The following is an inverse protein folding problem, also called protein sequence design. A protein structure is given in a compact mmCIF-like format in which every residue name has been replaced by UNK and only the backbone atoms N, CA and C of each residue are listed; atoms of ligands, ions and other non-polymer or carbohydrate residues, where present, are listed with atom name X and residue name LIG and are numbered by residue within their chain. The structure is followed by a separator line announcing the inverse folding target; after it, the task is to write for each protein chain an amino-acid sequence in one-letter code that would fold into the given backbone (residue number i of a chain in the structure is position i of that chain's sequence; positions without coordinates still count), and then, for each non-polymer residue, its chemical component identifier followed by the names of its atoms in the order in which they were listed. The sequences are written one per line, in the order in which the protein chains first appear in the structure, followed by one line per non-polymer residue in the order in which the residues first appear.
data_IF_535847579234
#
_entry.id   IF_535847579234
#
_cell.length_a   1.000
_cell.length_b   1.000
_cell.length_c   1.000
_cell.angle_alpha   90.00
_cell.angle_beta   90.00
_cell.angle_gamma   90.00
#
_symmetry.space_group_name_H-M   'P 1'
#
loop_
_entity.id
_entity.type
_entity.pdbx_description
1 polymer ?
#
# COMPACT_ATOMS: atom_id res chain seq x y z
N UNK A 1 -38.07 10.00 -13.21
CA UNK A 1 -37.06 10.53 -12.03
C UNK A 1 -35.77 10.85 -12.93
N UNK A 2 -34.91 11.92 -12.51
CA UNK A 2 -33.67 12.17 -13.34
C UNK A 2 -32.40 11.07 -12.33
N UNK A 3 -32.65 10.20 -12.27
CA UNK A 3 -31.38 8.84 -11.79
C UNK A 3 -30.96 8.59 -12.80
N UNK A 4 -29.09 9.11 -12.77
CA UNK A 4 -28.17 8.74 -13.54
C UNK A 4 -27.88 9.84 -14.55
N UNK A 5 -27.65 11.16 -14.34
CA UNK A 5 -26.67 12.15 -14.51
C UNK A 5 -25.45 12.20 -14.81
N UNK A 6 -25.08 11.49 -15.78
CA UNK A 6 -23.60 11.76 -15.98
C UNK A 6 -22.98 12.34 -16.60
N UNK A 7 -21.90 12.80 -16.94
CA UNK A 7 -21.11 14.09 -17.37
C UNK A 7 -20.75 13.78 -18.70
N UNK A 8 -21.55 12.80 -19.29
CA UNK A 8 -21.64 12.17 -21.12
C UNK A 8 -22.67 12.02 -21.30
N UNK A 9 -22.88 12.12 -22.70
CA UNK A 9 -24.05 12.11 -23.74
C UNK A 9 -24.13 11.08 -24.28
N UNK A 10 -24.92 9.90 -23.72
CA UNK A 10 -24.96 8.36 -24.09
C UNK A 10 -26.31 8.45 -23.72
N UNK A 11 -27.00 7.58 -24.60
CA UNK A 11 -28.55 6.91 -24.33
C UNK A 11 -27.85 5.57 -23.47
N UNK A 12 -29.26 5.66 -22.99
CA UNK A 12 -29.07 3.89 -22.27
C UNK A 12 -29.03 2.87 -23.17
N UNK A 13 -29.39 2.68 -24.04
CA UNK A 13 -28.45 1.43 -25.22
C UNK A 13 -27.10 1.54 -25.55
N UNK A 14 -26.58 2.66 -25.69
CA UNK A 14 -25.26 2.72 -25.76
C UNK A 14 -24.81 2.44 -24.61
N UNK A 15 -24.80 2.68 -23.41
CA UNK A 15 -24.42 2.21 -21.64
C UNK A 15 -24.44 1.14 -21.84
N UNK A 16 -25.64 0.34 -22.43
CA UNK A 16 -25.39 -1.05 -22.00
C UNK A 16 -25.10 -2.34 -23.09
N UNK A 17 -24.46 -1.53 -24.73
CA UNK A 17 -24.00 -2.03 -25.49
C UNK A 17 -22.49 -1.52 -24.94
N UNK A 18 -22.04 -0.61 -24.83
CA UNK A 18 -20.33 -0.43 -23.80
C UNK A 18 -20.03 -1.57 -22.86
N UNK A 19 -21.01 -1.72 -21.91
CA UNK A 19 -20.99 -2.31 -21.18
C UNK A 19 -20.48 -4.47 -21.73
N UNK A 20 -20.97 -4.11 -22.37
CA UNK A 20 -21.10 -5.22 -23.15
C UNK A 20 -20.33 -5.71 -24.01
N UNK A 21 -19.54 -4.56 -24.40
CA UNK A 21 -18.05 -5.00 -24.89
C UNK A 21 -16.92 -4.97 -24.19
N UNK A 22 -17.18 -4.33 -23.11
CA UNK A 22 -16.01 -4.22 -21.84
C UNK A 22 -16.30 -6.00 -21.26
N UNK A 23 -17.42 -6.40 -21.43
CA UNK A 23 -17.69 -7.82 -20.83
C UNK A 23 -16.46 -8.90 -21.77
N UNK A 24 -16.61 -8.33 -23.10
CA UNK A 24 -16.07 -9.29 -23.82
C UNK A 24 -14.73 -9.16 -23.69
N UNK A 25 -14.00 -8.20 -23.60
CA UNK A 25 -12.75 -7.57 -23.17
C UNK A 25 -12.01 -8.51 -22.07
N UNK A 26 -13.30 -8.27 -20.70
CA UNK A 26 -12.30 -8.99 -19.67
C UNK A 26 -12.42 -10.43 -19.73
N UNK A 27 -13.59 -11.00 -20.66
CA UNK A 27 -13.54 -12.64 -20.95
C UNK A 27 -12.12 -12.49 -21.64
N UNK A 28 -12.08 -12.06 -22.59
CA UNK A 28 -10.88 -12.63 -23.43
C UNK A 28 -9.08 -12.48 -22.64
N UNK A 29 -9.32 -11.28 -22.11
CA UNK A 29 -8.21 -10.99 -20.98
C UNK A 29 -8.06 -12.29 -19.68
N UNK A 30 -9.28 -13.07 -19.31
CA UNK A 30 -9.47 -13.70 -18.42
C UNK A 30 -8.79 -15.26 -19.28
N UNK A 31 -9.31 -15.48 -20.62
CA UNK A 31 -8.83 -16.20 -21.31
C UNK A 31 -7.66 -16.73 -21.53
N UNK A 32 -7.43 -15.47 -22.41
CA UNK A 32 -5.88 -15.26 -22.24
C UNK A 32 -4.46 -15.53 -20.94
N UNK A 33 -4.97 -15.65 -20.14
CA UNK A 33 -3.99 -16.13 -19.00
C UNK A 33 -3.49 -17.59 -19.32
N UNK A 34 -2.27 -17.44 -18.89
CA UNK A 34 -1.62 -18.91 -18.97
C UNK A 34 0.10 -18.47 -18.50
N UNK A 35 0.60 -19.82 -19.30
CA UNK A 35 2.29 -19.86 -18.79
C UNK A 35 3.20 -18.69 -18.88
N UNK A 36 2.78 -17.83 -19.56
CA UNK A 36 3.63 -16.50 -19.45
C UNK A 36 3.49 -15.56 -18.66
N UNK A 37 2.34 -15.88 -17.50
CA UNK A 37 1.43 -14.91 -16.66
C UNK A 37 1.93 -15.73 -15.26
N UNK A 38 1.77 -16.48 -15.03
CA UNK A 38 2.67 -17.52 -14.12
C UNK A 38 4.07 -17.49 -13.99
N UNK A 39 5.08 -17.16 -15.30
CA UNK A 39 6.19 -16.96 -15.47
C UNK A 39 6.55 -15.50 -14.66
N UNK A 40 5.75 -14.58 -15.32
CA UNK A 40 6.02 -13.30 -14.61
C UNK A 40 5.68 -13.50 -13.35
N UNK A 41 4.93 -13.74 -12.48
CA UNK A 41 4.57 -13.36 -10.95
C UNK A 41 5.54 -14.24 -10.54
N UNK A 42 6.20 -15.29 -10.86
CA UNK A 42 7.05 -15.90 -10.17
C UNK A 42 8.54 -15.38 -10.59
N UNK A 43 9.18 -15.03 -11.32
CA UNK A 43 9.96 -13.90 -11.63
C UNK A 43 10.01 -12.90 -10.85
N UNK A 44 8.62 -12.07 -10.82
CA UNK A 44 8.46 -11.06 -9.84
C UNK A 44 9.00 -11.16 -8.03
N UNK A 45 8.32 -12.04 -8.02
CA UNK A 45 8.42 -12.55 -6.35
C UNK A 45 9.87 -13.31 -5.89
N UNK A 46 10.24 -14.09 -7.04
CA UNK A 46 12.38 -14.25 -7.01
C UNK A 46 12.75 -12.97 -7.04
N UNK A 47 12.64 -12.01 -7.67
CA UNK A 47 13.54 -10.74 -7.96
C UNK A 47 13.58 -10.22 -6.98
N UNK A 48 11.94 -9.72 -6.07
CA UNK A 48 11.68 -9.14 -4.81
C UNK A 48 12.58 -9.49 -3.76
N UNK A 49 12.19 -11.20 -3.48
CA UNK A 49 12.95 -11.97 -1.93
C UNK A 49 14.48 -12.14 -2.64
N UNK A 50 15.03 -11.66 -3.63
CA UNK A 50 16.55 -12.11 -3.55
C UNK A 50 17.00 -10.64 -3.53
N UNK A 51 16.07 -9.18 -3.50
CA UNK A 51 16.50 -8.08 -3.41
C UNK A 51 16.36 -7.82 -2.25
N UNK A 52 15.55 -7.96 -1.48
CA UNK A 52 15.05 -7.93 0.17
C UNK A 52 16.14 -8.34 0.49
N UNK A 53 16.74 -9.70 0.48
CA UNK A 53 17.86 -10.29 1.05
C UNK A 53 18.92 -9.83 0.68
N UNK A 54 19.15 -9.39 -0.25
CA UNK A 54 20.45 -8.65 -1.21
C UNK A 54 21.22 -7.59 0.06
N UNK A 55 19.59 -6.85 -0.34
CA UNK A 55 19.47 -5.30 0.37
C UNK A 55 20.14 -5.56 1.93
N UNK A 56 19.81 -6.44 2.63
CA UNK A 56 20.20 -6.24 4.05
C UNK A 56 21.17 -6.72 4.09
N UNK A 57 21.89 -7.82 3.10
CA UNK A 57 23.51 -8.28 3.00
C UNK A 57 24.18 -6.77 3.27
N UNK A 58 23.86 -6.00 2.29
CA UNK A 58 25.01 -5.03 1.81
C UNK A 58 24.93 -3.91 2.87
N UNK A 59 23.63 -3.33 3.62
CA UNK A 59 23.29 -3.07 4.76
C UNK A 59 24.16 -3.81 6.25
N UNK A 60 24.25 -4.66 6.08
CA UNK A 60 25.06 -5.29 7.06
C UNK A 60 26.48 -5.00 6.54
N UNK A 61 26.99 -5.62 4.99
CA UNK A 61 28.58 -5.22 5.20
C UNK A 61 28.86 -4.05 5.05
N UNK A 62 28.18 -2.94 5.15
CA UNK A 62 28.47 -1.31 5.49
C UNK A 62 28.90 -1.48 7.07
N UNK A 63 28.45 -2.12 7.29
CA UNK A 63 29.09 -2.11 8.85
C UNK A 63 30.29 -2.38 8.98
N UNK A 64 31.00 -3.16 8.16
CA UNK A 64 32.59 -3.61 8.18
C UNK A 64 33.23 -2.40 7.86
N UNK A 65 32.43 -1.44 7.17
CA UNK A 65 33.52 -0.15 6.85
C UNK A 65 33.09 1.38 7.90
N UNK A 66 32.92 1.06 8.60
CA UNK A 66 32.66 2.04 9.98
C UNK A 66 34.26 2.40 10.22
N UNK A 67 34.30 3.59 10.59
CA UNK A 67 35.92 3.82 10.95
C UNK A 67 36.45 3.24 12.13
N UNK A 68 35.72 2.31 12.98
CA UNK A 68 36.62 1.46 13.81
C UNK A 68 37.25 0.11 13.52
N UNK A 69 37.03 -0.34 12.04
CA UNK A 69 37.71 -1.19 11.42
C UNK A 69 39.35 -0.56 11.22
N UNK A 70 39.72 0.89 11.29
CA UNK A 70 41.03 0.66 11.08
C UNK A 70 41.90 0.45 10.11
N UNK A 71 40.91 -0.23 8.71
CA UNK A 71 41.78 -0.81 7.03
C UNK A 71 41.36 0.86 6.48
N UNK A 72 41.84 0.84 5.37
CA UNK A 72 42.09 2.31 4.45
C UNK A 72 40.31 2.46 3.97
N UNK A 73 39.97 1.31 3.88
CA UNK A 73 38.41 1.39 3.41
C UNK A 73 37.51 1.96 4.55
N UNK A 74 37.67 1.63 5.63
CA UNK A 74 36.78 1.93 7.15
C UNK A 74 36.58 3.58 7.05
N UNK A 75 35.84 4.11 6.39
CA UNK A 75 35.50 5.74 6.76
C UNK A 75 34.18 6.00 6.53
N UNK A 76 33.66 6.69 6.94
CA UNK A 76 32.25 7.02 7.02
C UNK A 76 31.29 7.35 5.88
N UNK A 77 32.16 8.19 4.88
CA UNK A 77 31.46 7.83 3.58
C UNK A 77 31.45 6.48 2.33
N UNK A 78 32.26 5.62 2.81
CA UNK A 78 32.36 4.23 2.05
C UNK A 78 31.43 3.53 2.77
N UNK A 79 30.90 3.44 4.38
CA UNK A 79 30.09 3.21 4.84
C UNK A 79 28.57 3.27 4.88
N UNK A 80 28.27 4.62 4.40
CA UNK A 80 26.96 5.50 4.13
C UNK A 80 26.59 5.44 2.31
N UNK A 81 27.36 5.03 1.83
CA UNK A 81 27.08 5.20 0.59
C UNK A 81 27.02 3.05 0.45
N UNK A 82 27.55 2.24 0.64
CA UNK A 82 27.03 0.79 0.41
C UNK A 82 25.76 0.71 1.32
N UNK A 83 25.44 1.25 2.69
CA UNK A 83 24.83 1.33 3.47
C UNK A 83 23.16 1.78 2.96
N UNK A 84 23.07 3.64 2.23
CA UNK A 84 22.43 3.74 1.35
C UNK A 84 22.06 2.79 0.18
N UNK A 85 23.06 2.41 -0.65
CA UNK A 85 22.79 1.46 -1.97
C UNK A 85 21.62 0.21 -1.26
N UNK A 86 22.01 0.03 -0.40
CA UNK A 86 20.93 -1.11 0.19
C UNK A 86 19.72 -0.66 0.79
N UNK A 87 19.86 0.32 1.62
CA UNK A 87 18.53 0.89 1.56
C UNK A 87 17.26 1.42 0.90
N UNK A 88 18.17 1.63 -0.70
CA UNK A 88 17.27 2.05 -1.36
C UNK A 88 16.62 0.46 -2.19
N UNK A 89 17.81 -0.17 -2.20
CA UNK A 89 17.57 -1.27 -2.75
C UNK A 89 16.28 -1.99 -2.28
N UNK A 90 16.33 -1.92 -0.53
CA UNK A 90 15.49 -2.85 0.01
C UNK A 90 13.97 -1.84 0.23
N UNK A 91 14.48 -0.18 -0.24
CA UNK A 91 12.55 0.58 -0.18
C UNK A 91 12.60 -0.42 -1.61
N UNK A 92 13.32 -0.71 -2.67
CA UNK A 92 12.34 -1.03 -3.80
C UNK A 92 11.98 -2.48 -4.00
N UNK A 93 12.40 -3.11 -3.18
CA UNK A 93 11.84 -4.51 -2.60
C UNK A 93 10.70 -4.58 -2.04
N UNK A 94 10.52 -3.63 -1.16
CA UNK A 94 9.22 -3.27 -0.59
C UNK A 94 7.76 -2.75 -1.27
N UNK A 95 8.52 -1.85 -2.21
CA UNK A 95 7.39 -1.28 -3.37
C UNK A 95 7.07 -2.45 -4.33
N UNK A 96 8.08 -3.19 -4.60
CA UNK A 96 7.68 -4.79 -5.55
C UNK A 96 6.22 -5.47 -4.64
N UNK A 97 7.04 -5.56 -3.15
CA UNK A 97 6.23 -6.63 -2.47
C UNK A 97 4.47 -5.93 -2.56
N UNK A 98 4.93 -4.28 -2.04
CA UNK A 98 3.74 -3.55 -1.99
C UNK A 98 2.68 -3.67 -2.40
N UNK A 99 2.76 -3.49 -4.31
CA UNK A 99 2.17 -3.28 -5.25
C UNK A 99 1.85 -4.10 -6.31
N UNK A 100 3.25 -4.18 -6.95
CA UNK A 100 3.62 -5.36 -7.98
C UNK A 100 2.82 -6.66 -7.80
N UNK A 101 3.04 -7.14 -6.27
CA UNK A 101 2.55 -8.65 -5.60
C UNK A 101 1.96 -8.80 -4.86
N UNK A 102 1.63 -8.14 -3.59
CA UNK A 102 0.60 -8.44 -2.37
C UNK A 102 -0.52 -7.55 -2.97
N UNK A 103 -0.69 -6.66 -3.53
CA UNK A 103 -1.64 -5.65 -3.96
C UNK A 103 -2.49 -6.86 -4.76
N UNK A 104 -1.80 -7.29 -6.19
CA UNK A 104 -2.25 -7.80 -7.08
C UNK A 104 -2.99 -9.29 -6.74
N UNK A 105 -2.24 -9.92 -5.67
CA UNK A 105 -2.73 -11.47 -5.27
C UNK A 105 -3.64 -11.30 -4.52
N UNK A 106 -3.87 -9.65 -3.44
CA UNK A 106 -5.11 -9.92 -2.65
C UNK A 106 -5.75 -9.21 -3.41
N UNK A 107 -5.96 -9.24 -4.50
CA UNK A 107 -6.97 -8.60 -5.58
C UNK A 107 -7.59 -10.15 -6.44
N UNK A 108 -7.25 -11.07 -6.29
CA UNK A 108 -6.93 -12.33 -6.66
C UNK A 108 -6.86 -12.43 -7.75
N UNK A 109 -6.11 -11.63 -8.40
CA UNK A 109 -5.69 -11.90 -9.77
C UNK A 109 -4.72 -12.92 -10.32
N UNK A 110 -3.71 -13.75 -8.97
CA UNK A 110 -3.44 -14.83 -9.64
C UNK A 110 -3.94 -16.62 -9.15
N UNK A 111 -5.31 -15.87 -8.66
CA UNK A 111 -6.33 -17.19 -7.80
C UNK A 111 -6.31 -18.30 -8.72
N UNK A 112 -6.59 -18.02 -10.08
CA UNK A 112 -6.93 -18.65 -11.14
C UNK A 112 -5.64 -20.46 -11.51
N UNK A 113 -4.59 -19.75 -10.87
CA UNK A 113 -3.30 -20.75 -10.81
C UNK A 113 -3.39 -22.08 -9.95
N UNK A 114 -4.58 -21.69 -8.66
CA UNK A 114 -4.58 -22.82 -7.81
C UNK A 114 -3.33 -23.27 -7.01
N UNK A 115 -2.10 -22.46 -6.98
CA UNK A 115 -1.13 -22.23 -6.44
C UNK A 115 -1.31 -21.64 -4.57
N UNK A 116 -1.10 -22.93 -4.25
CA UNK A 116 -0.98 -22.43 -2.41
C UNK A 116 -0.25 -21.36 -1.76
N UNK A 117 0.54 -20.74 -2.81
CA UNK A 117 1.66 -20.18 -2.07
C UNK A 117 1.48 -18.53 -2.73
N UNK A 118 0.22 -18.81 -4.03
CA UNK A 118 -0.38 -17.45 -4.45
C UNK A 118 -1.61 -17.62 -4.25
N UNK A 119 -2.65 -17.35 -3.00
CA UNK A 119 -3.57 -16.79 -3.17
C UNK A 119 -3.75 -15.52 -2.28
N UNK A 120 -4.95 -15.20 -2.95
CA UNK A 120 -5.69 -13.75 -1.80
C UNK A 120 -6.08 -14.27 -0.73
N UNK A 121 -6.13 -15.59 -0.26
CA UNK A 121 -6.71 -16.07 0.79
C UNK A 121 -5.78 -16.41 2.26
N UNK A 122 -4.31 -16.70 1.55
CA UNK A 122 -3.21 -17.47 2.39
C UNK A 122 -2.23 -16.14 2.18
N UNK A 123 -2.09 -15.56 1.33
CA UNK A 123 -1.33 -14.55 1.27
C UNK A 123 -0.92 -13.24 2.45
N UNK A 124 -0.16 -12.94 3.04
CA UNK A 124 -0.08 -11.86 3.76
C UNK A 124 0.72 -10.77 4.16
N UNK A 125 0.03 -9.62 3.43
CA UNK A 125 0.64 -8.84 2.85
C UNK A 125 2.06 -7.82 3.78
N UNK A 126 2.83 -7.23 3.24
CA UNK A 126 4.13 -7.17 4.15
C UNK A 126 3.44 -5.48 3.99
N UNK A 127 2.83 -5.33 4.62
CA UNK A 127 1.90 -3.88 5.55
C UNK A 127 1.68 -4.07 6.98
N UNK A 128 1.34 -3.14 7.61
CA UNK A 128 0.27 -3.18 8.87
C UNK A 128 -0.88 -2.77 8.71
N UNK A 129 -1.60 -2.72 7.60
CA UNK A 129 -2.82 -3.30 7.48
C UNK A 129 -2.87 -4.66 7.28
N UNK A 130 -4.15 -5.32 7.97
CA UNK A 130 -4.49 -7.18 8.02
C UNK A 130 -4.85 -7.07 6.49
N UNK A 131 -4.61 -8.35 5.96
CA UNK A 131 -5.09 -8.31 4.43
C UNK A 131 -6.62 -8.51 4.20
N UNK A 132 -7.08 -9.53 5.14
CA UNK A 132 -8.70 -9.71 4.89
C UNK A 132 -9.65 -8.43 4.97
N UNK A 133 -8.31 -7.25 6.24
CA UNK A 133 -9.83 -6.27 6.59
C UNK A 133 -9.43 -5.72 5.22
N UNK A 134 -8.05 -5.00 4.73
CA UNK A 134 -8.20 -4.55 3.25
C UNK A 134 -8.62 -5.07 2.08
N UNK A 135 -8.93 -6.20 2.02
CA UNK A 135 -9.56 -6.88 1.00
C UNK A 135 -10.49 -6.64 0.76
N UNK A 136 -11.85 -6.37 2.34
CA UNK A 136 -13.39 -6.03 2.78
C UNK A 136 -13.14 -4.54 2.39
N UNK A 137 -12.45 -3.45 2.83
CA UNK A 137 -12.01 -2.27 2.66
C UNK A 137 -12.30 -1.79 0.82
N UNK A 138 -11.37 -2.72 0.76
CA UNK A 138 -10.94 -1.99 -0.68
C UNK A 138 -11.21 -2.72 -1.94
N UNK A 139 -11.83 -3.72 -1.77
CA UNK A 139 -12.26 -4.81 -2.95
C UNK A 139 -13.45 -4.92 -2.76
N UNK A 140 -14.50 -4.74 -1.71
CA UNK A 140 -15.19 -5.28 -1.73
C UNK A 140 -16.30 -3.33 -1.37
N UNK A 141 -15.46 -2.55 -0.79
CA UNK A 141 -16.16 -1.19 -0.48
C UNK A 141 -15.63 -0.64 -1.60
N UNK A 142 -14.51 -0.04 -1.16
CA UNK A 142 -14.10 0.79 -2.66
C UNK A 142 -14.14 0.32 -3.61
N UNK A 143 -13.85 -0.09 -4.24
CA UNK A 143 -13.76 -0.76 -5.79
C UNK A 143 -15.19 -0.82 -6.25
N UNK A 144 -16.29 -1.50 -5.43
CA UNK A 144 -17.67 -0.95 -5.93
C UNK A 144 -18.44 0.10 -5.89
N UNK A 145 -17.85 1.51 -4.98
CA UNK A 145 -17.92 2.39 -4.48
C UNK A 145 -17.48 3.22 -5.09
N UNK A 146 -16.46 2.79 -6.35
CA UNK A 146 -15.39 4.21 -6.22
C UNK A 146 -15.91 5.73 -6.55
N UNK A 147 -15.47 7.08 -5.99
CA UNK A 147 -15.67 7.87 -5.73
C UNK A 147 -17.24 8.22 -5.48
N UNK A 148 -18.36 7.58 -4.93
CA UNK A 148 -19.49 7.24 -4.42
C UNK A 148 -19.75 8.23 -2.76
N UNK A 149 -19.83 9.50 -2.73
CA UNK A 149 -19.61 9.68 -1.61
C UNK A 149 -20.77 9.36 -0.61
N UNK A 150 -19.71 9.44 0.47
CA UNK A 150 -20.10 8.41 2.01
C UNK A 150 -20.43 7.05 1.77
N UNK A 151 -20.16 6.07 0.63
CA UNK A 151 -19.94 4.90 0.59
C UNK A 151 -18.56 4.63 0.13
N UNK A 152 -17.69 5.13 -0.28
CA UNK A 152 -16.48 5.32 -0.47
C UNK A 152 -15.39 6.25 0.47
N UNK A 153 -15.23 5.63 1.60
CA UNK A 153 -14.05 6.21 2.23
C UNK A 153 -12.36 6.68 2.05
N UNK A 154 -12.81 6.29 0.39
CA UNK A 154 -11.03 6.76 0.11
C UNK A 154 -11.36 8.13 -0.70
N UNK A 155 -12.49 8.44 -0.65
CA UNK A 155 -12.78 10.31 -0.86
C UNK A 155 -12.63 11.01 0.16
N UNK A 156 -11.31 11.87 0.61
CA UNK A 156 -10.59 12.24 0.96
C UNK A 156 -10.02 11.36 2.24
N UNK A 157 -10.06 9.98 2.28
CA UNK A 157 -9.72 9.07 3.32
C UNK A 157 -9.88 9.72 5.38
N UNK A 158 -10.97 10.61 5.00
CA UNK A 158 -12.11 10.46 6.22
C UNK A 158 -11.07 11.96 6.81
N UNK A 159 -10.15 12.35 6.44
CA UNK A 159 -9.86 13.68 6.87
C UNK A 159 -8.84 14.83 6.14
N UNK A 160 -9.44 14.37 4.68
CA UNK A 160 -9.21 15.79 3.94
C UNK A 160 -10.02 15.69 3.17
N UNK A 161 -10.50 16.63 2.57
CA UNK A 161 -11.85 17.28 1.72
C UNK A 161 -10.46 17.39 0.19
N UNK A 162 -11.24 16.60 -0.82
CA UNK A 162 -10.78 16.37 -2.14
C UNK A 162 -11.59 16.65 -3.30
N UNK A 163 -13.23 16.80 -3.02
CA UNK A 163 -13.90 16.99 -4.01
C UNK A 163 -14.98 18.34 -2.83
N UNK A 164 -15.44 19.58 -3.97
CA UNK A 164 -16.25 20.34 -3.65
C UNK A 164 -17.62 19.69 -2.75
N UNK A 165 -17.77 18.58 -3.21
CA UNK A 165 -18.95 18.03 -2.95
C UNK A 165 -19.08 17.46 -0.84
N UNK A 166 -17.73 17.31 -0.55
CA UNK A 166 -17.38 17.64 0.73
C UNK A 166 -17.68 18.55 1.80
N UNK A 167 -18.80 18.49 3.04
CA UNK A 167 -18.68 19.30 3.57
C UNK A 167 -17.66 20.36 4.16
N UNK A 168 -17.28 21.33 3.90
CA UNK A 168 -16.32 22.25 4.87
C UNK A 168 -16.24 22.17 6.04
N UNK A 169 -15.06 22.35 6.97
CA UNK A 169 -14.66 22.16 8.37
C UNK A 169 -13.56 23.09 8.33
N UNK A 170 -13.31 23.65 9.67
CA UNK A 170 -11.53 24.53 9.95
C UNK A 170 -10.83 23.16 10.04
N UNK A 171 -10.66 22.23 10.60
CA UNK A 171 -10.03 21.37 10.26
C UNK A 171 -9.15 21.24 9.46
N UNK A 172 -9.98 21.34 8.26
CA UNK A 172 -9.22 21.23 6.74
C UNK A 172 -7.99 22.23 6.26
N UNK A 173 -7.93 23.65 6.95
CA UNK A 173 -6.51 24.41 7.21
C UNK A 173 -5.44 23.66 7.58
N UNK A 174 -5.64 22.58 8.04
CA UNK A 174 -4.64 22.19 8.42
C UNK A 174 -3.73 20.92 7.56
N UNK A 175 -4.87 20.78 6.30
CA UNK A 175 -4.35 19.11 5.20
C UNK A 175 -3.31 19.33 4.90
N UNK A 176 -2.29 20.55 4.29
CA UNK A 176 -1.30 20.01 4.26
C UNK A 176 -0.17 19.53 5.02
N UNK A 177 -0.60 19.58 6.70
CA UNK A 177 -0.11 18.76 7.45
C UNK A 177 -0.06 17.61 7.57
N UNK A 178 -1.31 16.99 7.12
CA UNK A 178 -2.39 16.46 7.23
C UNK A 178 -1.76 15.15 6.03
N UNK A 179 -1.65 15.93 4.97
CA UNK A 179 -0.96 15.33 3.77
C UNK A 179 0.29 14.79 3.89
N UNK A 180 0.94 15.27 4.37
CA UNK A 180 2.33 15.08 4.91
C UNK A 180 3.12 13.66 5.91
N UNK A 181 1.75 14.29 6.59
CA UNK A 181 2.22 12.67 7.80
C UNK A 181 1.61 11.47 7.43
N UNK A 182 0.58 11.82 6.07
CA UNK A 182 -0.50 10.27 5.57
C UNK A 182 0.80 9.62 4.39
N UNK A 183 1.21 11.04 4.08
CA UNK A 183 2.54 10.39 2.96
C UNK A 183 3.73 9.55 3.54
N UNK A 184 4.25 10.12 5.14
CA UNK A 184 5.40 9.37 5.93
C UNK A 184 4.91 8.16 6.49
N UNK A 185 3.31 8.04 6.77
CA UNK A 185 2.77 7.51 7.54
C UNK A 185 1.83 6.51 7.05
N UNK A 186 2.16 6.18 5.86
CA UNK A 186 0.83 5.74 4.85
C UNK A 186 0.65 3.98 5.30
N UNK A 187 1.46 3.27 5.41
CA UNK A 187 1.11 1.83 5.58
C UNK A 187 0.20 1.69 6.79
N UNK A 188 0.69 2.70 8.06
CA UNK A 188 -0.05 2.79 9.38
C UNK A 188 -1.38 3.37 9.38
N UNK A 189 -2.02 4.81 8.23
CA UNK A 189 -2.64 5.40 7.74
C UNK A 189 -3.93 4.32 6.91
N UNK A 190 -3.13 3.44 6.31
CA UNK A 190 -4.05 2.33 5.85
C UNK A 190 -4.83 1.04 6.51
N UNK A 191 -3.42 0.70 7.60
CA UNK A 191 -4.09 0.09 8.93
C UNK A 191 -5.11 0.55 9.40
N UNK A 192 -5.89 1.80 9.26
CA UNK A 192 -6.14 2.73 10.57
C UNK A 192 -8.02 2.93 9.78
N UNK A 193 -7.29 2.87 7.89
CA UNK A 193 -8.50 3.51 7.22
C UNK A 193 -9.47 2.45 7.18
N UNK A 194 -10.58 2.15 8.30
CA UNK A 194 -11.53 1.66 8.52
C UNK A 194 -12.95 2.43 8.40
N UNK A 195 -14.32 1.68 8.80
CA UNK A 195 -15.25 2.31 8.14
C UNK A 195 -15.91 2.40 9.82
N UNK A 196 -15.76 1.60 10.90
CA UNK A 196 -15.62 1.55 12.23
C UNK A 196 -15.32 2.30 12.71
N UNK A 197 -13.77 2.67 12.43
CA UNK A 197 -13.05 3.77 12.99
C UNK A 197 -14.10 5.22 12.94
N UNK A 198 -14.17 5.63 11.51
CA UNK A 198 -14.62 6.69 11.61
C UNK A 198 -16.20 6.98 11.51
N UNK A 199 -16.88 5.74 11.71
CA UNK A 199 -18.21 5.41 12.75
C UNK A 199 -18.35 6.12 14.15
N UNK A 200 -17.07 5.86 14.74
CA UNK A 200 -16.77 6.16 15.96
C UNK A 200 -16.49 7.35 16.11
N UNK A 201 -15.48 7.53 15.25
CA UNK A 201 -15.22 9.62 15.04
C UNK A 201 -16.49 10.14 15.32
N UNK A 202 -17.68 9.93 14.30
CA UNK A 202 -19.03 10.23 14.11
C UNK A 202 -19.95 9.88 14.94
N UNK A 203 -19.40 9.46 16.13
CA UNK A 203 -20.68 9.13 17.48
C UNK A 203 -21.61 8.09 17.01
N UNK A 204 -21.36 7.38 15.96
CA UNK A 204 -22.38 6.13 15.36
C UNK A 204 -22.06 4.99 15.77
N UNK A 205 -20.85 4.46 16.53
CA UNK A 205 -20.84 3.53 17.62
C UNK A 205 -19.84 3.56 18.50
N UNK A 206 -19.25 2.78 19.34
CA UNK A 206 -18.86 2.34 20.44
C UNK A 206 -18.26 1.73 20.82
N UNK A 207 -16.64 2.15 21.17
CA UNK A 207 -14.93 1.53 21.21
C UNK A 207 -14.93 0.11 20.90
N UNK A 208 -16.11 -0.23 22.09
CA UNK A 208 -16.16 -1.86 22.23
C UNK A 208 -17.20 -2.87 21.04
N UNK A 209 -17.07 -2.15 20.43
CA UNK A 209 -18.49 -2.94 19.34
C UNK A 209 -16.81 -2.94 18.38
N UNK A 210 -16.01 -2.52 17.91
CA UNK A 210 -14.75 -2.69 16.75
C UNK A 210 -13.23 -3.05 17.50
N UNK A 211 -13.63 -3.16 19.16
CA UNK A 211 -12.38 -3.75 19.98
C UNK A 211 -11.54 -4.65 19.50
N UNK A 212 -12.26 -5.87 18.86
CA UNK A 212 -11.40 -6.72 18.31
C UNK A 212 -11.04 -6.71 17.21
N UNK A 213 -11.47 -5.71 16.28
CA UNK A 213 -10.89 -5.38 14.90
C UNK A 213 -9.57 -4.66 15.33
N UNK A 214 -9.69 -3.60 16.05
CA UNK A 214 -8.36 -2.64 16.78
C UNK A 214 -7.05 -3.50 16.92
N UNK A 215 -7.60 -4.95 18.12
CA UNK A 215 -6.25 -5.18 18.39
C UNK A 215 -5.84 -7.13 17.53
N UNK A 216 -6.75 -6.86 16.27
CA UNK A 216 -6.18 -7.45 15.01
C UNK A 216 -5.20 -6.50 14.25
N UNK A 217 -5.88 -5.69 14.27
CA UNK A 217 -4.53 -4.17 13.44
C UNK A 217 -3.25 -4.56 14.21
N UNK A 218 -3.46 -4.22 15.92
CA UNK A 218 -2.77 -4.16 16.74
C UNK A 218 -1.41 -5.28 16.80
N UNK A 219 -2.16 -6.14 16.46
CA UNK A 219 -1.17 -7.53 16.06
C UNK A 219 -0.51 -7.61 15.44
N UNK A 220 -1.22 -7.28 14.15
CA UNK A 220 -0.48 -7.17 12.84
C UNK A 220 0.60 -6.12 12.70
N UNK A 221 0.22 -4.93 13.44
CA UNK A 221 1.10 -3.18 13.27
C UNK A 221 2.39 -4.37 14.26
N UNK A 222 2.53 -5.15 15.29
CA UNK A 222 3.55 -5.48 16.16
C UNK A 222 4.50 -6.41 15.66
N UNK A 223 3.56 -7.00 14.36
CA UNK A 223 4.49 -8.12 13.77
C UNK A 223 5.40 -7.22 12.76
N UNK A 224 4.85 -6.56 12.60
CA UNK A 224 5.51 -5.84 11.53
C UNK A 224 6.95 -4.89 12.20
N UNK A 225 6.31 -4.27 13.36
CA UNK A 225 7.51 -3.34 14.55
C UNK A 225 8.33 -4.54 14.60
N UNK A 226 7.88 -5.90 15.10
CA UNK A 226 9.04 -6.16 15.64
C UNK A 226 9.66 -7.20 14.30
N UNK A 227 10.00 -7.50 13.54
CA UNK A 227 10.02 -7.72 12.15
C UNK A 227 11.34 -6.79 11.64
N UNK A 228 10.89 -5.41 11.52
CA UNK A 228 11.75 -4.45 10.81
C UNK A 228 12.36 -3.54 12.07
N UNK A 229 12.28 -3.63 12.96
CA UNK A 229 12.82 -2.18 13.75
C UNK A 229 12.98 -3.18 15.09
N UNK A 230 12.93 -4.29 15.50
CA UNK A 230 13.52 -5.31 16.34
C UNK A 230 14.47 -6.91 16.05
N UNK A 231 13.46 -7.57 14.97
CA UNK A 231 14.50 -8.72 14.34
C UNK A 231 15.62 -8.72 13.54
N UNK A 232 15.47 -7.91 12.73
CA UNK A 232 16.80 -7.36 11.58
C UNK A 232 18.01 -6.80 12.75
N UNK A 233 17.59 -5.69 13.20
CA UNK A 233 18.53 -4.69 13.97
C UNK A 233 18.99 -5.35 14.93
N UNK A 234 18.39 -6.49 15.83
CA UNK A 234 18.69 -7.49 17.06
C UNK A 234 19.94 -8.52 16.19
N UNK A 235 19.61 -8.80 14.81
CA UNK A 235 20.08 -9.86 14.59
C UNK A 235 21.51 -9.29 14.21
N UNK A 236 21.70 -8.11 13.39
CA UNK A 236 23.08 -7.34 13.24
C UNK A 236 23.85 -7.28 14.69
N UNK A 237 22.97 -6.79 15.75
CA UNK A 237 23.54 -6.65 16.56
C UNK A 237 24.09 -7.66 17.47
N UNK A 238 23.72 -8.83 17.61
CA UNK A 238 24.13 -10.29 17.91
C UNK A 238 25.26 -10.66 17.95
N UNK A 239 25.45 -10.66 15.99
CA UNK A 239 26.87 -10.68 15.50
C UNK A 239 27.89 -9.36 15.99
N UNK A 240 27.59 -8.30 16.34
CA UNK A 240 28.61 -7.49 16.63
C UNK A 240 28.79 -7.45 17.96
N UNK A 241 28.19 -8.00 18.83
CA UNK A 241 28.59 -8.61 20.17
C UNK A 241 30.00 -8.87 20.03
N UNK A 242 30.30 -9.84 19.78
CA UNK A 242 31.53 -11.16 19.95
C UNK A 242 32.76 -9.78 18.98
N UNK A 243 32.23 -8.87 18.17
CA UNK A 243 33.79 -8.35 17.45
C UNK A 243 33.83 -7.19 18.04
N UNK A 244 32.38 -6.39 19.16
CA UNK A 244 32.81 -5.44 19.70
C UNK A 244 33.90 -5.85 21.06
N UNK A 245 34.53 -6.70 21.27
CA UNK A 245 35.78 -7.06 22.18
C UNK A 245 36.94 -6.79 21.43
N UNK A 246 37.34 -6.77 19.72
CA UNK A 246 37.77 -6.63 19.16
C UNK A 246 38.38 -5.14 18.45
N UNK A 247 37.16 -4.77 18.14
CA UNK A 247 36.61 -3.37 17.85
C UNK A 247 35.83 -2.40 18.12
N UNK A 248 36.51 -1.21 18.33
CA UNK A 248 35.88 0.02 19.24
C UNK A 248 34.47 0.22 18.62
N UNK A 249 33.61 -0.56 18.47
CA UNK A 249 32.11 -0.46 17.83
C UNK A 249 30.85 -0.75 18.95
N UNK A 250 29.87 -0.28 19.09
CA UNK A 250 28.72 -0.11 20.10
C UNK A 250 28.03 -1.20 19.18
N UNK A 251 27.41 -2.48 20.03
CA UNK A 251 26.49 -3.05 19.76
C UNK A 251 24.77 -2.76 19.69
N UNK A 252 24.83 -1.56 20.36
CA UNK A 252 23.91 -1.13 20.30
C UNK A 252 23.15 0.39 19.03
N UNK A 253 24.66 0.87 18.67
CA UNK A 253 24.68 1.48 17.69
C UNK A 253 24.63 0.99 16.26
N UNK A 254 24.93 -0.58 16.10
CA UNK A 254 24.59 -1.41 14.90
C UNK A 254 23.14 -1.28 15.57
N UNK A 255 22.11 -1.85 16.03
CA UNK A 255 21.10 -1.72 16.09
C UNK A 255 20.43 -0.54 15.62
N UNK A 256 20.72 0.22 16.09
CA UNK A 256 20.22 1.99 15.74
C UNK A 256 20.43 1.98 14.31
N UNK A 257 21.68 2.02 13.71
CA UNK A 257 21.76 2.23 12.41
C UNK A 257 20.84 1.02 11.31
N UNK A 258 20.94 -0.16 12.04
CA UNK A 258 19.86 -1.47 10.99
C UNK A 258 18.33 -0.89 11.14
N UNK A 259 18.36 -0.56 12.36
CA UNK A 259 16.67 -0.01 12.70
C UNK A 259 16.42 1.14 11.93
N UNK A 260 17.47 2.48 11.45
CA UNK A 260 17.35 3.49 10.93
C UNK A 260 17.40 3.13 9.41
N UNK A 261 18.13 2.23 8.85
CA UNK A 261 17.95 1.77 7.50
C UNK A 261 16.54 1.08 7.14
N UNK A 262 16.35 0.33 8.06
CA UNK A 262 14.46 -0.37 7.87
C UNK A 262 13.37 0.67 7.65
N UNK A 263 13.92 1.86 8.74
CA UNK A 263 12.92 2.83 8.79
C UNK A 263 12.76 3.81 7.43
N UNK A 264 14.19 4.44 6.96
CA UNK A 264 14.20 4.85 5.56
C UNK A 264 13.69 3.71 4.60
N UNK A 265 14.04 2.49 4.11
CA UNK A 265 13.32 2.00 3.44
C UNK A 265 11.86 1.73 3.13
N UNK A 266 10.98 2.13 4.74
CA UNK A 266 9.66 1.80 4.94
C UNK A 266 9.23 3.40 4.77
N UNK A 267 10.13 4.09 4.70
CA UNK A 267 9.41 5.72 4.11
C UNK A 267 9.81 5.89 2.36
N UNK A 268 10.88 5.23 2.07
CA UNK A 268 11.09 5.34 0.46
C UNK A 268 9.64 4.30 0.02
N UNK A 269 9.21 3.22 0.60
CA UNK A 269 7.98 2.71 0.13
C UNK A 269 6.39 3.40 0.59
N UNK A 270 6.38 4.01 1.73
CA UNK A 270 5.39 5.20 2.07
C UNK A 270 5.16 6.14 1.00
N UNK A 271 6.30 6.95 1.34
CA UNK A 271 6.35 7.77 -0.19
C UNK A 271 5.63 7.52 -1.52
N UNK A 272 6.46 6.40 -1.77
CA UNK A 272 5.78 5.84 -3.15
C UNK A 272 4.51 5.19 -3.68
N UNK A 273 3.72 4.40 -2.07
CA UNK A 273 2.56 4.06 -2.38
C UNK A 273 1.87 4.87 -2.05
N UNK A 274 1.70 6.30 -1.56
CA UNK A 274 1.11 7.19 -1.18
C UNK A 274 1.26 8.30 -2.83
N UNK A 275 2.37 8.35 -3.21
CA UNK A 275 1.87 8.85 -4.88
C UNK A 275 1.26 8.17 -5.40
N UNK A 276 1.53 7.30 -5.58
CA UNK A 276 0.71 6.37 -6.44
C UNK A 276 -0.38 5.92 -6.53
N UNK A 277 -1.09 5.45 -4.92
CA UNK A 277 -2.68 5.25 -4.31
C UNK A 277 -2.64 6.77 -4.24
N UNK A 278 -2.93 7.48 -3.19
CA UNK A 278 -3.58 8.61 -2.62
C UNK A 278 -3.58 9.48 -3.66
N UNK A 279 -2.71 10.00 -4.25
CA UNK A 279 -2.30 10.96 -5.43
C UNK A 279 -3.29 10.84 -6.71
N UNK A 280 -3.08 9.73 -7.04
CA UNK A 280 -3.68 8.60 -8.01
C UNK A 280 -5.46 8.69 -8.13
N UNK A 281 -5.81 8.74 -6.78
CA UNK A 281 -7.29 8.88 -6.61
C UNK A 281 -7.87 9.95 -7.32
N UNK A 282 -7.16 11.35 -6.95
CA UNK A 282 -8.04 12.87 -7.26
C UNK A 282 -7.37 13.47 -8.61
N UNK A 283 -6.81 12.64 -9.45
CA UNK A 283 -6.40 13.82 -10.32
C UNK A 283 -7.30 14.21 -11.27
N UNK A 284 -6.76 16.18 -11.71
CA UNK A 284 -8.13 16.42 -12.22
C UNK A 284 -8.67 15.63 -13.72
N UNK A 285 -10.36 15.68 -13.61
CA UNK A 285 -10.44 15.03 -14.42
C UNK A 285 -11.52 13.99 -13.88
N UNK A 286 -11.06 13.26 -12.59
CA UNK A 286 -11.56 12.15 -11.74
C UNK A 286 -13.34 12.67 -11.55
N UNK A 287 -14.30 12.28 -12.07
CA UNK A 287 -15.32 12.32 -11.23
C UNK A 287 -15.96 11.92 -9.99
N UNK A 288 -17.21 12.27 -9.09
CA UNK A 288 -17.28 12.28 -8.07
C UNK A 288 -18.78 11.67 -8.30
N UNK A 289 -19.13 11.03 -7.11
CA UNK A 289 -20.78 10.78 -7.70
C UNK A 289 -21.45 10.37 -6.27
N UNK A 290 -23.03 11.30 -6.25
CA UNK A 290 -23.98 10.98 -5.48
C UNK A 290 -23.96 9.53 -5.13
N UNK A 291 -24.93 9.05 -3.62
CA UNK A 291 -26.00 8.14 -3.83
C UNK A 291 -27.15 8.08 -4.89
N UNK A 292 -28.08 8.84 -4.66
CA UNK A 292 -29.10 8.89 -5.98
C UNK A 292 -28.40 8.77 -7.38
N UNK A 293 -27.05 8.89 -7.95
CA UNK A 293 -26.88 8.36 -8.78
C UNK A 293 -26.47 7.41 -9.65
N UNK A 294 -25.65 6.83 -8.48
CA UNK A 294 -25.95 5.18 -8.65
C UNK A 294 -26.97 4.38 -8.32
N UNK A 295 -28.07 4.89 -8.30
CA UNK A 295 -29.06 3.90 -7.13
C UNK A 295 -29.66 3.46 -8.69
N UNK A 296 -29.81 1.97 -8.78
CA UNK A 296 -30.48 0.71 -9.50
C UNK A 296 -29.25 0.73 -10.88
N UNK A 297 -28.46 1.19 -10.55
CA UNK A 297 -27.21 1.10 -11.81
C UNK A 297 -26.97 -0.51 -12.32
N UNK A 298 -27.14 0.02 -13.68
CA UNK A 298 -26.57 -1.53 -14.23
C UNK A 298 -25.29 -1.87 -14.42
N UNK A 299 -24.83 -2.74 -14.73
CA UNK A 299 -23.08 -2.84 -15.37
C UNK A 299 -22.82 -2.28 -16.01
N UNK A 300 -23.37 -1.71 -17.05
CA UNK A 300 -22.46 -1.20 -18.18
C UNK A 300 -22.63 0.18 -17.45
N UNK A 301 -23.54 0.61 -16.69
CA UNK A 301 -23.87 2.24 -16.20
C UNK A 301 -22.20 2.28 -15.00
N UNK A 302 -22.49 1.08 -14.12
CA UNK A 302 -21.43 0.26 -13.49
C UNK A 302 -19.55 0.81 -13.77
N UNK A 303 -19.59 0.37 -14.82
CA UNK A 303 -18.45 0.61 -15.82
C UNK A 303 -18.27 1.59 -16.28
N UNK A 304 -19.09 2.45 -16.91
CA UNK A 304 -19.10 3.85 -17.26
C UNK A 304 -18.99 4.62 -16.07
N UNK A 305 -19.31 4.46 -14.80
CA UNK A 305 -18.68 5.13 -13.32
C UNK A 305 -17.19 5.12 -12.96
N UNK A 306 -16.81 3.44 -13.27
CA UNK A 306 -15.72 3.43 -12.97
C UNK A 306 -14.61 4.05 -13.77
N UNK A 307 -14.75 4.33 -14.78
CA UNK A 307 -13.96 4.32 -15.95
C UNK A 307 -14.29 6.41 -15.80
N UNK A 308 -15.19 7.21 -15.19
CA UNK A 308 -14.70 8.07 -15.29
C UNK A 308 -15.02 8.51 -13.71
N UNK A 309 -14.38 8.38 -12.82
CA UNK A 309 -14.17 7.76 -11.43
C UNK A 309 -12.14 7.76 -11.77
N UNK A 310 -11.95 6.66 -12.67
CA UNK A 310 -10.29 7.15 -13.09
C UNK A 310 -9.55 7.66 -13.81
N UNK A 311 -8.52 7.39 -13.84
CA UNK A 311 -7.93 8.53 -14.36
C UNK A 311 -6.05 7.66 -15.17
N UNK A 312 -6.00 8.51 -15.95
CA UNK A 312 -4.79 7.60 -16.94
C UNK A 312 -3.43 8.06 -16.18
N UNK A 313 -1.99 7.15 -15.63
CA UNK A 313 -1.15 7.21 -14.87
C UNK A 313 -0.04 7.66 -16.47
N UNK A 314 0.45 8.92 -16.30
CA UNK A 314 1.05 9.31 -17.72
C UNK A 314 2.12 9.50 -17.04
N UNK A 315 3.55 9.26 -16.83
CA UNK A 315 4.30 9.50 -16.53
C UNK A 315 6.01 8.28 -16.61
#
# INVERSE_FOLDING_TARGET
MKTHQYPVDLTDEQIEEFGNELEAIRNEVFDSRGDRDRAYILKVIKTQRTMAVSSRFVIYLSLFFIPAWGHALATWPVALTLMGLGVFALGIAKILENMEIAHNVLHAQWDWMKDPEIQSNTWEWDTMSPSDRWMHSHNVVHHTWTNVLEKDLDVGYGIMRVTPMQKWKPAFLLQPIYFILLMLLFEEGVAVHEQAIDDHLKGKNKLKDFTPLLKRIGYKVWRQVAKDYIAWPLAAALVAIPISFYVPFSPLLVFGMVAGANAVANLIRNIWAFTIIFCGHFPAGAHNFTLEQVEGETRGRWYLRQMLGSCNIEG
#
